data_IF_495733476371
#
_entry.id   IF_495733476371
#
_cell.length_a   1.000
_cell.length_b   1.000
_cell.length_c   1.000
_cell.angle_alpha   90.00
_cell.angle_beta   90.00
_cell.angle_gamma   90.00
#
_symmetry.space_group_name_H-M   'P 1'
#
loop_
_entity.id
_entity.type
_entity.pdbx_description
1 polymer ?
#
# COMPACT_ATOMS: atom_id res chain seq x y z
N UNK A 1 -24.35 -7.39 5.56
CA UNK A 1 -23.62 -8.69 6.46
C UNK A 1 -22.73 -8.94 5.02
N UNK A 2 -21.40 -8.88 5.50
CA UNK A 2 -20.45 -9.57 4.97
C UNK A 2 -20.96 -10.98 4.33
N UNK A 3 -21.12 -11.21 3.47
CA UNK A 3 -21.24 -12.66 2.69
C UNK A 3 -20.41 -13.69 2.77
N UNK A 4 -20.96 -14.97 3.25
CA UNK A 4 -19.82 -16.15 2.92
C UNK A 4 -18.81 -16.16 2.62
N UNK A 5 -18.92 -15.28 1.08
CA UNK A 5 -17.16 -15.10 0.10
C UNK A 5 -16.30 -14.21 0.57
N UNK A 6 -16.43 -13.48 2.33
CA UNK A 6 -15.39 -13.29 2.77
C UNK A 6 -14.81 -14.46 4.55
N UNK A 7 -15.54 -15.52 4.22
CA UNK A 7 -15.76 -16.28 5.49
C UNK A 7 -14.17 -16.80 5.77
N UNK A 8 -13.52 -16.77 4.94
CA UNK A 8 -11.85 -17.34 4.91
C UNK A 8 -10.62 -16.06 4.79
N UNK A 9 -11.90 -14.91 5.04
CA UNK A 9 -10.57 -13.71 4.86
C UNK A 9 -9.55 -14.22 5.39
N UNK A 10 -8.17 -14.16 4.77
CA UNK A 10 -6.30 -14.11 5.44
C UNK A 10 -6.52 -13.14 6.59
N UNK A 11 -6.01 -13.38 7.77
CA UNK A 11 -5.48 -12.71 9.16
C UNK A 11 -3.80 -12.41 8.38
N UNK A 12 -3.26 -12.08 9.72
CA UNK A 12 -1.66 -12.18 9.84
C UNK A 12 -1.18 -13.44 8.81
N UNK A 13 -0.31 -13.65 8.96
CA UNK A 13 0.49 -14.90 8.32
C UNK A 13 0.86 -15.56 9.71
N UNK A 14 0.52 -17.25 9.24
CA UNK A 14 1.24 -18.07 10.45
C UNK A 14 2.14 -19.10 10.09
N UNK A 15 2.91 -19.89 10.55
CA UNK A 15 3.51 -21.39 10.15
C UNK A 15 2.63 -22.07 9.62
N UNK A 16 1.73 -22.25 9.63
CA UNK A 16 0.21 -23.17 8.89
C UNK A 16 -0.30 -22.27 7.85
N UNK A 17 0.26 -21.47 7.26
CA UNK A 17 0.01 -20.47 6.17
C UNK A 17 -0.14 -21.13 4.71
N UNK A 18 -1.11 -21.22 4.11
CA UNK A 18 -1.80 -21.30 2.78
C UNK A 18 -1.48 -20.11 2.00
N UNK A 19 -1.11 -20.03 0.84
CA UNK A 19 -1.21 -19.13 -0.14
C UNK A 19 -2.51 -18.79 -0.28
N UNK A 20 -2.72 -17.24 -0.42
CA UNK A 20 -4.09 -16.94 -0.85
C UNK A 20 -3.89 -16.16 -3.06
N UNK A 21 -5.33 -16.33 -3.51
CA UNK A 21 -5.52 -15.34 -4.21
C UNK A 21 -5.59 -14.02 -4.18
N UNK A 22 -4.57 -13.39 -4.19
CA UNK A 22 -4.70 -11.75 -4.44
C UNK A 22 -5.68 -10.98 -5.05
N UNK A 23 -6.45 -11.27 -6.05
CA UNK A 23 -7.37 -10.87 -6.35
C UNK A 23 -8.65 -11.13 -5.48
N UNK A 24 -9.02 -12.34 -4.97
CA UNK A 24 -10.10 -12.44 -4.24
C UNK A 24 -9.94 -11.71 -2.76
N UNK A 25 -8.69 -11.48 -2.16
CA UNK A 25 -8.73 -10.83 -0.61
C UNK A 25 -8.76 -8.90 -1.10
N UNK A 26 -8.06 -8.94 -2.39
CA UNK A 26 -9.16 -7.51 -3.00
C UNK A 26 -10.06 -7.24 -3.04
N UNK A 27 -10.71 -7.95 -3.44
CA UNK A 27 -12.37 -7.96 -3.14
C UNK A 27 -12.94 -8.04 -2.43
N UNK A 28 -12.18 -8.80 -0.84
CA UNK A 28 -13.32 -8.91 -0.33
C UNK A 28 -12.67 -7.99 1.19
N UNK A 29 -11.48 -7.25 0.81
CA UNK A 29 -11.03 -6.13 1.34
C UNK A 29 -12.12 -4.96 0.76
N UNK A 30 -11.95 -5.00 -0.19
CA UNK A 30 -13.00 -3.55 -1.25
C UNK A 30 -14.53 -3.83 -0.03
N UNK A 31 -14.90 -5.07 -0.41
CA UNK A 31 -16.49 -5.14 0.51
C UNK A 31 -16.44 -4.81 1.89
N UNK A 32 -15.63 -5.33 2.24
CA UNK A 32 -15.01 -4.77 3.90
C UNK A 32 -14.86 -3.50 4.37
N UNK A 33 -14.38 -2.73 3.74
CA UNK A 33 -13.25 -1.42 3.44
C UNK A 33 -14.27 0.46 2.56
N UNK A 34 -14.64 -0.18 1.38
CA UNK A 34 -15.26 0.97 1.20
C UNK A 34 -17.07 0.47 0.87
N UNK A 35 -18.08 1.78 0.68
CA UNK A 35 -18.71 1.72 0.67
C UNK A 35 -19.61 2.40 0.24
N UNK A 36 -20.89 2.74 -0.87
CA UNK A 36 -21.23 3.66 -1.58
C UNK A 36 -22.36 4.20 -0.96
N UNK A 37 -22.51 5.82 -0.42
CA UNK A 37 -23.66 6.18 0.26
C UNK A 37 -24.00 7.18 -0.82
N UNK A 38 -24.95 7.35 -0.98
CA UNK A 38 -25.23 8.66 -1.93
C UNK A 38 -24.41 8.81 -3.42
N UNK A 39 -24.14 8.08 -4.14
CA UNK A 39 -22.85 8.18 -5.43
C UNK A 39 -21.63 8.07 -4.78
N UNK A 40 -21.20 8.49 -3.56
CA UNK A 40 -20.14 8.87 -3.00
C UNK A 40 -19.24 7.63 -2.39
N UNK A 41 -17.82 7.39 -2.64
CA UNK A 41 -17.38 6.44 -1.72
C UNK A 41 -17.06 6.69 -1.28
N UNK A 42 -17.02 6.01 0.54
CA UNK A 42 -16.24 5.94 1.38
C UNK A 42 -15.30 5.12 1.67
N UNK A 43 -14.46 5.06 2.66
CA UNK A 43 -13.50 4.31 2.77
C UNK A 43 -13.23 4.49 4.88
N UNK A 44 -12.76 3.09 4.87
CA UNK A 44 -12.28 2.73 6.84
C UNK A 44 -11.21 3.73 6.48
N UNK A 45 -10.92 4.86 7.87
CA UNK A 45 -9.70 5.51 8.86
C UNK A 45 -9.71 4.55 9.71
N UNK A 46 -8.59 3.87 10.96
CA UNK A 46 -8.72 4.77 12.04
C UNK A 46 -8.31 5.57 12.80
N UNK A 47 -7.03 6.52 11.65
CA UNK A 47 -6.55 7.90 12.35
C UNK A 47 -6.10 8.72 11.11
N UNK A 48 -5.90 9.89 11.90
CA UNK A 48 -5.19 11.14 10.96
C UNK A 48 -4.26 11.86 12.02
N UNK A 49 -2.78 11.90 11.51
CA UNK A 49 -1.61 11.88 12.15
C UNK A 49 -0.51 12.72 11.32
N UNK A 50 0.70 12.97 11.62
CA UNK A 50 2.04 13.88 11.58
C UNK A 50 2.62 12.99 11.60
N UNK A 51 3.49 12.47 10.37
CA UNK A 51 4.55 11.40 10.30
C UNK A 51 5.58 12.05 10.37
N UNK A 52 7.45 11.91 10.89
CA UNK A 52 8.53 12.91 10.32
C UNK A 52 9.47 12.24 9.45
N UNK A 53 8.66 11.23 8.81
CA UNK A 53 9.03 10.57 7.75
C UNK A 53 8.71 11.57 6.31
N UNK A 54 9.13 11.42 5.09
CA UNK A 54 9.42 12.46 3.99
C UNK A 54 9.57 14.22 4.92
N UNK A 55 10.35 14.40 5.80
CA UNK A 55 10.51 15.59 6.47
C UNK A 55 8.92 15.98 7.17
N UNK A 56 7.95 15.56 7.21
CA UNK A 56 6.77 15.46 8.04
C UNK A 56 5.52 15.31 6.49
N UNK A 57 4.67 14.59 7.06
CA UNK A 57 3.64 14.54 6.29
C UNK A 57 2.29 14.23 6.87
N UNK A 58 1.64 14.91 6.70
CA UNK A 58 -0.14 14.03 7.20
C UNK A 58 -0.70 13.06 6.11
N UNK A 59 -0.70 11.85 7.32
CA UNK A 59 -1.13 10.78 7.14
C UNK A 59 -2.69 10.78 7.31
N UNK A 60 -3.48 10.09 6.83
CA UNK A 60 -4.30 9.05 7.24
C UNK A 60 -4.50 7.54 6.86
N UNK A 61 -4.91 7.34 8.21
CA UNK A 61 -4.57 5.41 8.44
C UNK A 61 -5.57 5.03 7.68
N UNK A 62 -5.26 4.14 6.56
CA UNK A 62 -6.47 3.32 5.99
C UNK A 62 -6.60 2.11 7.12
N UNK A 63 -7.88 1.59 6.84
CA UNK A 63 -8.08 0.10 7.10
C UNK A 63 -7.79 -1.00 6.09
N UNK A 64 -7.61 -2.21 6.51
CA UNK A 64 -7.26 -3.37 5.08
C UNK A 64 -6.22 -2.81 3.88
N UNK A 65 -5.53 -4.00 3.77
CA UNK A 65 -4.57 -4.53 2.75
C UNK A 65 -4.85 -5.65 1.74
N UNK A 66 -4.56 -5.71 0.87
CA UNK A 66 -4.89 -7.00 0.04
C UNK A 66 -3.48 -7.91 0.19
N UNK A 67 -2.97 -7.63 0.84
CA UNK A 67 -1.07 -8.74 1.50
C UNK A 67 -0.92 -8.82 2.57
N UNK A 68 -0.28 -9.73 3.39
CA UNK A 68 0.00 -9.94 4.65
C UNK A 68 1.19 -10.22 5.27
N UNK A 69 1.70 -9.11 4.49
CA UNK A 69 3.71 -9.39 4.84
C UNK A 69 3.97 -9.17 6.46
N UNK A 70 4.86 -10.62 6.87
CA UNK A 70 4.50 -10.47 8.06
C UNK A 70 5.98 -9.47 8.77
N UNK A 71 6.33 -8.72 7.84
CA UNK A 71 7.49 -7.71 8.33
C UNK A 71 6.52 -6.16 8.65
N UNK A 72 5.46 -5.74 8.10
CA UNK A 72 4.38 -4.96 7.60
C UNK A 72 4.22 -4.42 9.11
N UNK A 73 4.37 -3.32 9.56
CA UNK A 73 3.90 -2.19 10.82
C UNK A 73 2.94 -1.53 10.67
N UNK A 74 1.70 -2.18 9.94
CA UNK A 74 0.43 -1.38 9.80
C UNK A 74 -0.39 -1.72 10.81
N UNK A 75 -1.25 -1.32 11.36
CA UNK A 75 -2.35 -1.70 12.83
C UNK A 75 -2.63 -3.04 11.96
N UNK A 76 -3.60 -3.71 13.36
CA UNK A 76 -4.25 -4.83 13.39
C UNK A 76 -5.10 -4.54 12.47
N UNK A 77 -5.99 -3.11 12.48
CA UNK A 77 -6.48 -2.76 11.09
C UNK A 77 -6.33 -3.93 9.83
N UNK A 78 -5.63 -3.75 9.12
CA UNK A 78 -5.00 -4.49 8.07
C UNK A 78 -5.49 -5.83 8.32
N UNK A 79 -5.65 -6.36 9.24
CA UNK A 79 -5.82 -8.07 9.63
C UNK A 79 -7.29 -8.34 9.72
N UNK A 80 -7.77 -7.51 10.85
CA UNK A 80 -9.40 -6.97 11.06
C UNK A 80 -10.10 -6.29 10.54
N UNK A 81 -10.18 -5.73 9.02
CA UNK A 81 -11.05 -5.00 8.68
C UNK A 81 -12.15 -4.71 9.11
N UNK A 82 -12.87 -5.74 9.40
CA UNK A 82 -14.30 -5.33 9.91
C UNK A 82 -14.34 -5.23 11.76
N UNK A 83 -13.63 -5.11 12.25
CA UNK A 83 -13.31 -5.09 13.62
C UNK A 83 -13.11 -3.23 14.00
N UNK A 84 -12.41 -2.55 12.74
CA UNK A 84 -11.69 -1.23 12.89
C UNK A 84 -12.11 0.12 12.02
N UNK A 85 -12.08 0.90 12.50
CA UNK A 85 -12.21 2.22 11.57
C UNK A 85 -13.58 2.50 10.94
N UNK A 86 -13.72 3.95 11.03
CA UNK A 86 -14.63 4.41 10.17
C UNK A 86 -14.92 5.00 8.96
N UNK A 87 -16.34 4.74 8.04
CA UNK A 87 -15.97 5.21 7.19
C UNK A 87 -16.14 6.30 7.07
N UNK A 88 -14.99 7.22 6.00
CA UNK A 88 -15.44 8.91 5.56
C UNK A 88 -15.61 8.87 4.26
N UNK A 89 -15.75 10.21 3.86
CA UNK A 89 -16.09 10.89 2.98
C UNK A 89 -14.74 11.27 2.36
N UNK A 90 -14.61 11.35 1.18
CA UNK A 90 -13.08 12.24 0.37
C UNK A 90 -13.22 13.18 1.02
N UNK A 91 -14.54 14.14 1.04
CA UNK A 91 -14.33 15.92 1.98
C UNK A 91 -13.67 15.91 3.19
N UNK A 92 -14.46 14.53 4.07
CA UNK A 92 -14.16 14.70 5.44
C UNK A 92 -12.50 14.28 5.93
N UNK A 93 -12.17 13.67 4.61
CA UNK A 93 -10.76 13.28 4.50
C UNK A 93 -9.71 13.82 4.52
N UNK A 94 -10.18 14.64 3.13
CA UNK A 94 -9.04 15.59 3.15
C UNK A 94 -9.12 16.97 3.91
N UNK A 95 -10.44 17.39 4.61
CA UNK A 95 -10.86 18.22 5.42
C UNK A 95 -9.87 18.25 6.84
N UNK A 96 -9.41 16.61 7.47
CA UNK A 96 -8.69 16.28 8.55
C UNK A 96 -7.46 16.43 7.92
N UNK A 97 -7.38 16.12 7.08
CA UNK A 97 -5.66 16.22 6.61
C UNK A 97 -5.20 17.89 6.71
N UNK A 98 -5.75 18.49 5.70
CA UNK A 98 -5.62 20.06 6.18
C UNK A 98 -6.04 20.31 7.40
N UNK A 99 -6.73 20.63 8.04
CA UNK A 99 -6.38 21.05 9.68
C UNK A 99 -4.96 20.46 10.55
N UNK A 100 -4.74 19.33 10.06
CA UNK A 100 -3.31 18.55 10.49
C UNK A 100 -1.77 19.40 10.15
N UNK A 101 -2.31 19.78 8.55
CA UNK A 101 -1.52 19.95 8.02
C UNK A 101 -0.93 21.59 8.15
N UNK A 102 -2.12 22.05 8.15
CA UNK A 102 -2.16 23.90 8.97
C UNK A 102 -1.40 24.01 10.14
N UNK A 103 -1.98 22.70 11.21
CA UNK A 103 -1.44 23.20 12.50
C UNK A 103 -0.62 22.72 12.34
N UNK A 104 0.63 21.66 11.91
CA UNK A 104 1.75 21.86 12.33
C UNK A 104 2.53 21.91 11.13
N UNK A 105 2.50 23.43 10.38
CA UNK A 105 2.93 23.39 8.92
C UNK A 105 3.73 22.76 8.17
N UNK A 106 2.71 21.48 8.21
CA UNK A 106 3.59 20.29 7.08
C UNK A 106 2.42 20.53 5.46
N UNK A 107 2.59 20.36 5.07
CA UNK A 107 2.15 20.58 3.23
C UNK A 107 2.26 19.28 1.98
N UNK A 108 2.66 18.33 2.77
CA UNK A 108 2.37 17.03 2.08
C UNK A 108 1.30 16.07 2.89
N UNK A 109 0.42 15.73 1.73
CA UNK A 109 -0.37 14.26 2.39
C UNK A 109 -0.09 13.02 1.75
N UNK A 110 -0.37 12.12 2.62
CA UNK A 110 -0.47 11.07 2.26
C UNK A 110 -1.75 9.57 2.88
N UNK A 111 -1.83 8.83 2.15
CA UNK A 111 -2.67 7.67 2.75
C UNK A 111 -1.76 6.37 2.79
N UNK A 112 -1.87 6.01 4.37
CA UNK A 112 -0.60 4.84 4.44
C UNK A 112 -1.71 3.97 5.33
N UNK A 113 -0.86 2.92 5.84
CA UNK A 113 -1.83 1.42 7.52
C UNK A 113 -2.14 0.35 6.12
N UNK A 114 -2.35 0.63 4.87
CA UNK A 114 -3.14 -0.17 4.31
C UNK A 114 -2.96 -0.43 2.54
N UNK A 115 -3.85 -0.55 1.97
CA UNK A 115 -4.05 -0.32 0.77
C UNK A 115 -4.67 0.43 -0.22
N UNK A 116 -4.58 1.71 -0.13
CA UNK A 116 -5.43 2.96 -0.78
C UNK A 116 -5.66 2.87 -2.53
N UNK A 117 -5.52 1.74 -3.07
CA UNK A 117 -6.43 1.69 -4.32
C UNK A 117 -7.46 0.96 -4.34
N UNK A 118 -7.21 -0.05 -3.15
CA UNK A 118 -8.28 -0.95 -2.97
C UNK A 118 -9.93 -0.38 -3.10
N UNK A 119 -10.02 1.25 -2.79
CA UNK A 119 -10.92 1.56 -2.22
C UNK A 119 -10.85 2.89 -4.32
N UNK A 120 -10.45 2.94 -4.87
CA UNK A 120 -10.18 3.55 -6.02
C UNK A 120 -11.18 4.84 -6.56
N UNK A 121 -11.96 4.57 -6.54
CA UNK A 121 -12.81 5.78 -6.70
C UNK A 121 -12.90 6.86 -5.57
N UNK A 122 -13.38 6.24 -4.05
CA UNK A 122 -12.38 7.21 -2.87
C UNK A 122 -11.32 7.80 -2.94
N UNK A 123 -10.46 6.86 -3.25
CA UNK A 123 -8.97 7.42 -3.55
C UNK A 123 -8.78 8.41 -4.59
N UNK A 124 -9.61 8.58 -5.58
CA UNK A 124 -9.35 9.27 -6.66
C UNK A 124 -10.05 10.52 -6.64
N UNK A 125 -11.45 10.81 -5.70
CA UNK A 125 -11.87 11.85 -5.36
C UNK A 125 -10.84 13.04 -4.06
N UNK A 126 -10.28 12.42 -3.49
CA UNK A 126 -9.10 12.82 -2.33
C UNK A 126 -8.44 13.21 -3.30
N UNK A 127 -7.93 12.86 -4.07
CA UNK A 127 -7.09 13.18 -5.07
C UNK A 127 -7.06 14.73 -5.60
N UNK A 128 -8.65 14.43 -6.14
CA UNK A 128 -9.42 16.22 -6.98
C UNK A 128 -9.29 16.57 -5.77
N UNK A 129 -9.59 16.88 -4.56
CA UNK A 129 -9.85 17.67 -3.54
C UNK A 129 -8.50 18.05 -2.93
N UNK A 130 -6.67 16.68 -2.98
CA UNK A 130 -6.01 17.49 -3.04
C UNK A 130 -5.57 18.43 -4.35
N UNK A 131 -5.96 18.19 -5.45
CA UNK A 131 -5.00 19.38 -6.51
C UNK A 131 -5.87 20.70 -6.39
N UNK A 132 -6.86 20.59 -5.74
CA UNK A 132 -7.75 21.97 -5.80
C UNK A 132 -7.30 22.58 -4.60
N UNK A 133 -7.05 21.94 -3.09
CA UNK A 133 -6.54 22.45 -2.33
C UNK A 133 -5.20 23.54 -2.35
N UNK A 134 -5.64 24.74 -1.81
CA UNK A 134 -4.44 25.62 -1.94
C UNK A 134 -3.09 25.52 -0.82
N UNK A 135 -3.51 24.42 -0.02
CA UNK A 135 -2.80 24.46 1.57
C UNK A 135 -1.28 23.02 0.93
N UNK A 136 -1.98 21.97 0.04
CA UNK A 136 -0.90 20.49 -0.16
C UNK A 136 -0.28 21.15 -1.32
N UNK A 137 1.25 20.81 -1.62
CA UNK A 137 1.91 20.93 -2.53
C UNK A 137 2.25 19.51 -3.18
N UNK A 138 2.08 18.71 -2.37
CA UNK A 138 2.18 16.87 -2.62
C UNK A 138 1.73 15.91 -1.90
N UNK A 139 1.24 14.98 -2.78
CA UNK A 139 0.07 14.00 -2.60
C UNK A 139 1.46 12.59 -2.24
N UNK A 140 1.78 11.73 -1.97
CA UNK A 140 2.66 10.88 -2.10
C UNK A 140 1.12 9.23 -1.90
N UNK A 141 1.59 8.62 -2.88
CA UNK A 141 0.51 7.05 -2.84
C UNK A 141 1.02 5.93 -2.17
N UNK A 142 1.45 5.92 -1.49
CA UNK A 142 1.87 4.54 -1.40
C UNK A 142 1.24 3.34 -1.82
N UNK A 143 1.92 2.57 -2.29
CA UNK A 143 0.87 1.22 -2.99
C UNK A 143 1.67 -0.05 -3.37
N UNK A 144 0.91 -1.24 -3.17
CA UNK A 144 1.56 -2.31 -3.92
C UNK A 144 1.85 -2.37 -5.44
N UNK A 145 0.74 -1.66 -6.05
CA UNK A 145 0.46 -1.49 -7.49
C UNK A 145 -0.55 -3.12 -7.80
N UNK A 146 -0.60 -3.90 -6.79
CA UNK A 146 -1.10 -4.66 -7.57
C UNK A 146 -2.57 -4.29 -8.66
N UNK A 147 -3.24 -3.26 -7.28
CA UNK A 147 -4.86 -3.07 -7.95
C UNK A 147 -4.32 -2.56 -9.39
N UNK A 148 -3.34 -2.02 -9.54
CA UNK A 148 -3.01 -0.50 -10.75
C UNK A 148 -2.49 -1.76 -11.79
N UNK A 149 -1.80 -2.59 -11.34
CA UNK A 149 -1.98 -3.87 -12.58
C UNK A 149 -3.06 -4.53 -13.49
N UNK A 150 -3.34 -4.84 -12.20
CA UNK A 150 -5.47 -5.41 -12.62
C UNK A 150 -5.94 -4.40 -13.16
N UNK A 151 -6.04 -2.93 -12.93
CA UNK A 151 -7.31 -2.49 -13.94
C UNK A 151 -5.99 -0.97 -14.56
N UNK A 152 -5.54 -1.57 -15.31
CA UNK A 152 -4.64 -0.08 -16.21
C UNK A 152 -5.35 1.02 -16.76
N UNK A 153 -6.67 0.92 -17.36
CA UNK A 153 -7.46 1.90 -16.88
C UNK A 153 -7.27 3.63 -15.97
N UNK A 154 -7.02 2.73 -14.61
CA UNK A 154 -6.95 3.80 -13.43
C UNK A 154 -5.86 4.39 -13.58
N UNK A 155 -4.76 4.08 -14.30
CA UNK A 155 -3.35 4.73 -14.36
C UNK A 155 -3.94 6.31 -15.27
N UNK A 156 -4.60 6.26 -16.41
CA UNK A 156 -5.24 7.49 -16.98
C UNK A 156 -5.55 8.16 -16.07
N UNK A 157 -6.97 7.98 -15.31
CA UNK A 157 -7.20 8.38 -14.63
C UNK A 157 -6.55 9.25 -13.45
N UNK A 158 -5.24 8.94 -13.20
CA UNK A 158 -4.03 9.31 -12.35
C UNK A 158 -3.22 10.38 -12.52
N UNK A 159 -2.73 10.48 -14.01
CA UNK A 159 -1.88 10.95 -14.65
C UNK A 159 -2.33 12.74 -14.81
N UNK A 160 -3.53 13.08 -14.32
CA UNK A 160 -3.92 14.70 -14.35
C UNK A 160 -3.90 15.22 -13.11
N UNK A 161 -3.39 14.53 -11.99
CA UNK A 161 -2.77 15.29 -10.95
C UNK A 161 -1.05 15.57 -10.91
N UNK A 162 -1.22 17.16 -11.10
CA UNK A 162 -0.13 17.81 -10.88
C UNK A 162 0.69 17.13 -9.35
N UNK A 163 -0.64 16.97 -8.39
CA UNK A 163 0.47 16.92 -7.03
C UNK A 163 0.87 15.26 -6.37
N UNK A 164 0.38 14.84 -7.57
CA UNK A 164 0.20 13.47 -7.28
C UNK A 164 1.63 13.07 -7.50
N UNK A 165 2.38 12.16 -6.49
CA UNK A 165 3.89 11.36 -6.58
C UNK A 165 3.38 9.82 -6.13
N UNK A 166 3.71 8.90 -6.70
CA UNK A 166 3.84 7.41 -6.22
C UNK A 166 5.14 6.76 -6.33
N UNK A 167 4.67 6.06 -4.72
CA UNK A 167 5.62 5.34 -4.45
C UNK A 167 5.06 3.74 -4.40
N UNK A 168 5.61 3.18 -4.84
CA UNK A 168 5.05 1.40 -5.16
C UNK A 168 6.19 0.91 -4.65
N UNK A 169 5.48 0.10 -3.71
CA UNK A 169 6.79 -0.68 -2.75
C UNK A 169 6.57 -2.53 -3.25
N UNK A 170 7.81 -3.37 -4.08
CA UNK A 170 7.76 -4.16 -4.12
C UNK A 170 8.03 -5.16 -2.82
N UNK A 171 7.75 -6.42 -2.83
CA UNK A 171 7.92 -7.04 -1.82
C UNK A 171 8.58 -8.53 -2.12
N UNK A 172 9.29 -8.58 -3.20
CA UNK A 172 10.52 -9.50 -3.13
C UNK A 172 10.80 -9.43 -4.52
N UNK A 173 11.90 -10.44 -4.72
CA UNK A 173 12.48 -10.41 -5.89
C UNK A 173 12.67 -11.72 -7.00
N UNK A 174 11.75 -13.05 -6.25
CA UNK A 174 11.30 -14.06 -7.10
C UNK A 174 10.19 -14.41 -6.02
N UNK A 175 9.43 -15.53 -6.77
CA UNK A 175 7.89 -15.45 -6.67
C UNK A 175 8.05 -16.37 -5.21
N UNK A 176 9.02 -17.20 -4.81
CA UNK A 176 8.94 -18.13 -3.56
C UNK A 176 8.98 -16.79 -2.39
N UNK A 177 10.00 -15.93 -2.54
CA UNK A 177 10.36 -14.94 -1.62
C UNK A 177 9.08 -14.17 -1.34
N UNK A 178 8.81 -13.47 -2.87
CA UNK A 178 7.11 -12.86 -2.51
C UNK A 178 5.99 -13.57 -1.65
N UNK A 179 6.15 -14.76 -2.15
CA UNK A 179 5.02 -15.89 -1.14
C UNK A 179 5.45 -16.17 0.09
N UNK A 180 6.69 -16.09 0.53
CA UNK A 180 7.38 -16.18 2.09
C UNK A 180 7.07 -15.06 2.78
N UNK A 181 6.99 -13.50 2.47
CA UNK A 181 6.77 -12.75 2.86
C UNK A 181 5.34 -12.24 3.02
N UNK A 182 4.57 -12.32 1.77
CA UNK A 182 3.24 -11.62 1.83
C UNK A 182 2.41 -12.31 2.26
N UNK A 183 2.34 -13.60 1.86
CA UNK A 183 0.84 -14.54 1.99
C UNK A 183 0.29 -15.07 1.33
N UNK A 184 0.41 -14.01 0.05
CA UNK A 184 -0.03 -13.95 -1.02
C UNK A 184 0.86 -15.28 -2.42
N UNK A 185 -0.05 -15.66 -3.22
CA UNK A 185 0.95 -16.74 -4.07
C UNK A 185 1.65 -15.62 -5.07
N UNK A 186 2.90 -16.58 -5.12
CA UNK A 186 3.87 -16.08 -5.46
C UNK A 186 3.98 -15.13 -7.21
N UNK A 187 2.58 -15.80 -7.83
CA UNK A 187 2.66 -15.07 -9.24
C UNK A 187 2.42 -13.46 -9.19
N UNK A 188 1.62 -13.31 -8.00
CA UNK A 188 1.14 -11.80 -7.72
C UNK A 188 2.44 -10.93 -7.64
N UNK A 189 3.89 -11.15 -7.94
CA UNK A 189 4.95 -10.46 -7.86
C UNK A 189 4.87 -10.22 -9.02
N UNK A 190 4.50 -10.51 -10.18
CA UNK A 190 4.95 -10.58 -11.32
C UNK A 190 3.60 -9.22 -11.66
N UNK A 191 2.67 -8.76 -10.92
CA UNK A 191 1.61 -8.14 -11.09
C UNK A 191 2.26 -6.57 -10.86
N UNK A 192 3.31 -6.97 -9.47
CA UNK A 192 4.21 -5.88 -9.15
C UNK A 192 4.81 -5.12 -10.12
N UNK A 193 5.77 -5.84 -10.60
CA UNK A 193 6.62 -5.84 -11.47
C UNK A 193 5.63 -4.72 -12.66
N UNK A 194 4.72 -5.45 -13.36
CA UNK A 194 4.22 -5.27 -14.19
C UNK A 194 2.95 -3.48 -14.33
N UNK A 195 2.50 -3.22 -13.10
CA UNK A 195 2.14 -2.17 -12.47
C UNK A 195 3.79 -1.15 -12.54
N UNK A 196 4.57 -1.65 -12.30
CA UNK A 196 6.31 -0.78 -12.56
C UNK A 196 6.02 -0.01 -14.15
N UNK A 197 6.01 -1.22 -15.07
CA UNK A 197 5.89 -1.05 -16.37
C UNK A 197 4.83 -0.02 -16.90
N UNK A 198 3.51 0.08 -16.28
CA UNK A 198 2.32 0.58 -16.73
C UNK A 198 2.96 1.85 -16.15
N UNK A 199 3.42 2.41 -14.81
CA UNK A 199 3.51 3.68 -14.75
C UNK A 199 4.73 4.25 -15.39
N UNK A 200 5.68 3.49 -15.79
CA UNK A 200 6.56 4.03 -16.29
C UNK A 200 6.37 4.47 -18.60
N UNK A 201 5.56 3.62 -18.65
CA UNK A 201 4.84 3.53 -19.67
C UNK A 201 4.16 4.39 -19.84
N UNK A 202 3.05 4.91 -18.93
CA UNK A 202 2.32 6.62 -18.68
C UNK A 202 2.94 7.50 -18.44
N UNK A 203 4.34 7.57 -18.00
CA UNK A 203 5.32 8.59 -17.64
C UNK A 203 4.15 9.13 -16.54
N UNK A 204 4.03 7.95 -15.12
CA UNK A 204 3.80 8.96 -14.02
C UNK A 204 4.97 9.57 -13.76
N UNK A 205 5.20 10.46 -12.39
CA UNK A 205 6.20 10.88 -11.80
C UNK A 205 5.89 9.73 -10.20
N UNK A 206 6.80 8.72 -10.20
CA UNK A 206 7.18 7.63 -9.02
C UNK A 206 8.17 7.22 -8.93
N UNK A 207 8.71 6.52 -8.03
CA UNK A 207 9.76 5.92 -7.77
C UNK A 207 9.10 4.31 -7.15
N UNK A 208 10.52 3.57 -7.24
CA UNK A 208 10.33 2.07 -6.96
C UNK A 208 10.79 1.97 -5.15
N UNK A 209 10.17 1.14 -4.20
CA UNK A 209 10.75 1.05 -3.20
C UNK A 209 10.78 -0.26 -2.82
N UNK A 210 11.13 -0.93 -2.26
CA UNK A 210 11.41 -2.86 -2.41
C UNK A 210 12.10 -3.08 -0.45
N UNK A 211 10.85 -4.10 -0.34
CA UNK A 211 11.91 -4.62 1.10
C UNK A 211 12.87 -5.86 0.61
N UNK A 212 14.32 -5.03 0.61
CA UNK A 212 15.08 -6.03 0.54
C UNK A 212 16.13 -6.20 1.68
N UNK A 213 15.53 -6.18 2.81
CA UNK A 213 16.19 -6.61 4.34
C UNK A 213 16.75 -7.96 3.68
N UNK A 214 18.61 -8.06 4.07
CA UNK A 214 19.30 -9.07 4.09
C UNK A 214 18.59 -10.18 4.80
N UNK A 215 18.16 -10.04 6.12
CA UNK A 215 17.20 -11.12 7.56
C UNK A 215 16.45 -12.21 6.55
N UNK A 216 15.83 -11.25 5.17
CA UNK A 216 14.36 -12.15 4.75
C UNK A 216 14.88 -11.89 3.54
N UNK A 217 15.47 -11.30 2.63
CA UNK A 217 16.14 -11.70 1.77
C UNK A 217 16.73 -11.85 0.91
N UNK A 218 17.36 -13.37 0.51
CA UNK A 218 19.17 -13.28 0.15
C UNK A 218 19.65 -12.03 -0.85
N UNK A 219 20.65 -12.07 -1.20
CA UNK A 219 21.81 -11.64 -1.91
C UNK A 219 21.32 -11.76 -3.48
N UNK A 220 21.01 -13.02 -3.51
CA UNK A 220 20.84 -13.44 -4.73
C UNK A 220 19.20 -13.02 -5.47
N UNK A 221 18.25 -13.14 -4.23
CA UNK A 221 17.04 -12.99 -4.73
C UNK A 221 17.40 -11.02 -4.87
N UNK A 222 17.89 -10.44 -4.40
CA UNK A 222 17.85 -8.68 -4.00
C UNK A 222 18.68 -8.65 -6.06
N UNK A 223 19.91 -9.28 -5.98
CA UNK A 223 20.28 -9.46 -7.55
C UNK A 223 19.07 -9.66 -8.26
N UNK A 224 17.88 -10.60 -8.44
CA UNK A 224 16.87 -11.26 -9.95
C UNK A 224 16.28 -9.77 -9.29
N UNK A 225 15.75 -9.09 -8.42
CA UNK A 225 15.00 -7.71 -8.92
C UNK A 225 15.61 -6.62 -8.91
N UNK A 226 16.81 -6.32 -8.38
CA UNK A 226 17.59 -5.18 -9.48
C UNK A 226 17.73 -5.82 -10.89
N UNK A 227 17.72 -6.53 -11.39
CA UNK A 227 18.16 -6.88 -12.58
C UNK A 227 17.13 -7.00 -13.21
N UNK A 228 15.90 -7.36 -13.26
CA UNK A 228 14.71 -7.05 -13.78
C UNK A 228 13.87 -5.55 -13.55
N UNK A 229 14.62 -4.43 -12.63
CA UNK A 229 14.03 -3.14 -13.05
C UNK A 229 15.43 -2.55 -13.71
N UNK A 230 16.21 -2.85 -13.99
CA UNK A 230 17.54 -2.74 -14.80
C UNK A 230 16.90 -2.99 -16.16
N UNK A 231 16.45 -4.04 -16.88
CA UNK A 231 15.34 -4.13 -17.86
C UNK A 231 14.51 -3.50 -17.96
N UNK A 232 13.85 -3.23 -17.25
CA UNK A 232 12.90 -2.15 -17.07
C UNK A 232 13.17 -0.86 -17.53
N UNK A 233 13.90 -0.69 -16.86
CA UNK A 233 14.99 1.17 -16.79
C UNK A 233 15.84 1.32 -15.65
N UNK A 234 17.24 1.15 -15.98
CA UNK A 234 18.27 1.33 -15.39
C UNK A 234 18.42 2.86 -14.28
N UNK A 235 17.70 3.49 -14.98
CA UNK A 235 17.44 4.63 -13.52
C UNK A 235 16.34 4.16 -12.29
N UNK A 236 15.56 3.24 -12.93
CA UNK A 236 14.47 2.45 -11.49
C UNK A 236 16.05 1.67 -10.29
N UNK A 237 16.40 1.00 -11.20
CA UNK A 237 17.04 0.26 -10.40
C UNK A 237 18.20 1.23 -9.63
N UNK A 238 18.76 2.08 -9.83
CA UNK A 238 19.83 2.97 -9.84
C UNK A 238 19.14 3.78 -8.51
N UNK A 239 17.64 4.06 -8.47
CA UNK A 239 17.27 5.22 -7.48
C UNK A 239 16.45 4.67 -6.81
N UNK A 240 16.56 2.82 -6.57
CA UNK A 240 15.46 1.98 -5.73
C UNK A 240 15.79 2.23 -4.37
N UNK A 241 14.13 2.75 -3.38
CA UNK A 241 14.64 3.05 -1.50
C UNK A 241 14.41 1.77 -2.08
N UNK A 242 15.48 1.26 -0.58
CA UNK A 242 16.00 0.27 0.37
C UNK A 242 14.93 0.27 1.36
N UNK A 243 14.26 -0.32 1.96
CA UNK A 243 13.00 -0.59 2.91
C UNK A 243 14.06 -2.01 3.57
N UNK A 244 13.90 -1.79 4.89
CA UNK A 244 14.42 -2.75 5.97
C UNK A 244 13.37 -2.98 7.16
N UNK A 245 13.53 -4.25 7.65
CA UNK A 245 12.40 -4.45 8.61
C UNK A 245 12.62 -3.58 10.13
N UNK A 246 11.87 -2.80 10.56
CA UNK A 246 12.16 -2.00 11.63
C UNK A 246 10.87 -2.86 12.86
N UNK A 247 11.48 -2.87 14.08
CA UNK A 247 10.56 -3.51 15.04
C UNK A 247 9.41 -2.82 15.89
N UNK A 248 8.59 -2.63 15.12
CA UNK A 248 7.55 -1.88 15.27
C UNK A 248 6.92 -3.35 16.21
N UNK A 249 5.92 -3.03 16.86
CA UNK A 249 5.16 -4.11 17.97
C UNK A 249 4.55 -4.85 17.18
N UNK A 250 3.80 -4.43 16.61
CA UNK A 250 2.73 -5.13 15.31
C UNK A 250 3.54 -6.06 14.23
N UNK A 251 4.76 -5.47 14.04
CA UNK A 251 6.23 -6.11 13.61
C UNK A 251 6.52 -7.75 13.87
N UNK A 252 7.13 -7.14 15.49
CA UNK A 252 7.36 -8.23 16.10
C UNK A 252 6.50 -9.18 16.01
N UNK A 253 5.18 -8.92 16.63
CA UNK A 253 4.18 -9.97 16.64
C UNK A 253 3.72 -11.23 15.55
N UNK A 254 3.80 -10.03 14.17
CA UNK A 254 3.58 -10.59 12.86
C UNK A 254 5.28 -11.88 12.36
N UNK A 255 6.21 -11.32 12.92
CA UNK A 255 7.45 -12.38 12.76
C UNK A 255 7.18 -13.61 13.84
N UNK A 256 6.90 -13.59 14.69
CA UNK A 256 6.50 -14.54 15.59
C UNK A 256 5.21 -15.56 15.29
N UNK A 257 4.36 -14.68 14.84
CA UNK A 257 3.16 -15.79 14.63
C UNK A 257 3.57 -16.63 13.07
N UNK A 258 4.35 -15.97 12.50
CA UNK A 258 4.87 -16.61 10.87
C UNK A 258 6.19 -17.17 11.47
N UNK A 259 6.53 -17.42 12.36
CA UNK A 259 7.87 -18.56 12.61
C UNK A 259 8.87 -17.83 11.87
N UNK A 260 9.47 -16.47 11.68
CA UNK A 260 10.07 -15.88 11.07
C UNK A 260 10.78 -14.95 12.69
N UNK A 261 12.51 -15.58 12.56
CA UNK A 261 13.33 -14.79 13.88
C UNK A 261 13.98 -13.72 13.07
N UNK A 262 14.26 -12.61 13.43
CA UNK A 262 15.46 -11.62 13.22
C UNK A 262 16.17 -11.70 14.35
N UNK A 263 17.70 -11.01 13.89
CA UNK A 263 18.43 -10.55 14.87
C UNK A 263 18.26 -8.81 15.06
N UNK A 264 18.10 -8.74 15.46
CA UNK A 264 17.72 -7.14 15.82
C UNK A 264 19.36 -6.03 15.98
#
# INVERSE_FOLDING_TARGET
>A
MVGEACANYPRYKTREWVPYDVTEVTECTRRLVCRKEGGVELRKYTDFYVAGVYRGIVTGCLVGCNLRCFFCWSPLSRDFPERYGDFYTPVQVVKRLELLGRRYGVRKARLSCGEPTVCFDHLLQVLELIEESKWFNLFILETNGIVLALNPEYIHRLKKFSKLYVRISLKGGSREGFEFRTGAKGEALDLQFKAVEILKAANLRFHVAAMTDPRIMSLEERKKLVERLWRTNSRLALLLEEEVVDPYTTTIERLKHAGVELKW
#
